data_IF_932778477551
#
_entry.id   IF_932778477551
#
_cell.length_a   1.000
_cell.length_b   1.000
_cell.length_c   1.000
_cell.angle_alpha   90.00
_cell.angle_beta   90.00
_cell.angle_gamma   90.00
#
_symmetry.space_group_name_H-M   'P 1'
#
loop_
_entity.id
_entity.type
_entity.pdbx_description
1 polymer ?
#
# COMPACT_ATOMS: atom_id res chain seq x y z
N UNK A 1 13.86 -4.80 -10.97
CA UNK A 1 13.66 -5.87 -9.97
C UNK A 1 12.59 -4.98 -8.96
N UNK A 2 11.63 -5.07 -8.97
CA UNK A 2 10.30 -4.78 -8.20
C UNK A 2 10.07 -5.79 -7.29
N UNK A 3 10.93 -5.58 -6.17
CA UNK A 3 10.84 -6.18 -5.24
C UNK A 3 9.57 -6.53 -3.59
N UNK A 4 8.65 -6.76 -3.93
CA UNK A 4 7.62 -6.15 -2.20
C UNK A 4 8.61 -6.62 -1.29
N UNK A 5 8.55 -5.69 0.06
CA UNK A 5 9.26 -6.05 1.46
C UNK A 5 8.90 -6.91 2.37
N UNK A 6 9.38 -8.28 2.84
CA UNK A 6 8.86 -9.44 4.00
C UNK A 6 9.80 -10.69 3.59
N UNK A 7 10.99 -10.83 4.03
CA UNK A 7 11.97 -11.59 4.30
C UNK A 7 12.32 -12.46 5.41
N UNK A 8 12.06 -14.07 6.12
CA UNK A 8 12.49 -14.72 7.03
C UNK A 8 13.84 -15.35 6.68
N UNK A 9 14.14 -15.71 7.66
CA UNK A 9 14.84 -16.72 8.39
C UNK A 9 16.05 -16.05 9.57
N UNK A 10 15.84 -17.62 10.62
CA UNK A 10 16.16 -16.70 11.98
C UNK A 10 17.57 -16.81 12.39
N UNK A 11 17.85 -16.40 13.39
CA UNK A 11 18.52 -16.70 14.59
C UNK A 11 17.90 -16.05 15.63
N UNK A 12 17.80 -17.19 16.98
CA UNK A 12 16.92 -16.99 17.90
C UNK A 12 17.58 -16.53 19.26
N UNK A 13 18.99 -15.43 19.06
CA UNK A 13 19.25 -14.69 20.25
C UNK A 13 19.31 -13.35 19.48
N UNK A 14 18.29 -12.65 20.67
CA UNK A 14 18.38 -10.93 20.01
C UNK A 14 19.62 -10.93 21.01
N UNK A 15 20.88 -10.16 20.79
CA UNK A 15 21.95 -9.25 21.83
C UNK A 15 20.37 -8.27 22.84
N UNK A 16 20.93 -8.26 24.29
CA UNK A 16 19.89 -7.71 25.43
C UNK A 16 19.74 -6.45 25.09
N UNK A 17 20.86 -5.48 24.04
CA UNK A 17 20.38 -4.22 23.56
C UNK A 17 19.71 -4.59 22.57
N UNK A 18 18.96 -5.36 21.50
CA UNK A 18 18.19 -5.06 20.94
C UNK A 18 16.58 -5.50 21.75
N UNK A 19 17.21 -6.29 22.74
CA UNK A 19 15.74 -6.81 23.41
C UNK A 19 15.03 -5.22 24.48
N UNK A 20 16.02 -4.22 24.65
CA UNK A 20 15.93 -3.26 25.34
C UNK A 20 14.98 -2.24 24.28
N UNK A 21 15.46 -2.06 23.31
CA UNK A 21 15.13 -1.22 22.14
C UNK A 21 13.63 -1.68 21.80
N UNK A 22 13.59 -3.46 21.32
CA UNK A 22 12.12 -3.30 21.15
C UNK A 22 11.15 -3.03 22.46
N UNK A 23 11.90 -3.01 23.70
CA UNK A 23 11.05 -2.63 25.50
C UNK A 23 10.14 -1.18 25.20
N UNK A 24 11.09 -0.80 24.86
CA UNK A 24 11.12 1.00 24.86
C UNK A 24 10.00 1.45 23.75
N UNK A 25 10.52 0.70 22.24
CA UNK A 25 9.16 0.74 21.40
C UNK A 25 8.17 -0.06 21.73
N UNK A 26 7.92 -0.80 22.23
CA UNK A 26 6.41 -1.34 22.53
C UNK A 26 5.97 -0.48 23.64
N UNK A 27 6.54 -0.48 25.01
CA UNK A 27 5.79 0.85 26.10
C UNK A 27 5.50 2.03 25.08
N UNK A 28 6.51 2.74 24.12
CA UNK A 28 5.71 3.77 23.61
C UNK A 28 4.86 3.60 22.91
N UNK A 29 4.24 2.95 21.97
CA UNK A 29 3.31 2.24 20.96
C UNK A 29 2.04 2.16 22.39
N UNK A 30 2.22 1.71 23.03
CA UNK A 30 1.24 1.44 23.93
C UNK A 30 0.62 2.40 24.64
N UNK A 31 1.65 3.39 24.68
CA UNK A 31 1.45 4.29 26.00
C UNK A 31 0.77 5.39 24.89
N UNK A 32 1.25 5.68 24.23
CA UNK A 32 0.24 6.46 22.49
C UNK A 32 -1.37 6.13 22.46
N UNK A 33 -1.49 4.78 22.47
CA UNK A 33 -2.37 4.16 22.25
C UNK A 33 -3.41 4.48 23.58
N UNK A 34 -3.05 3.84 24.88
CA UNK A 34 -3.59 4.28 26.08
C UNK A 34 -4.21 6.19 26.04
N UNK A 35 -3.12 7.03 25.62
CA UNK A 35 -3.32 8.25 25.20
C UNK A 35 -4.51 8.64 24.75
N UNK A 36 -4.54 8.03 23.44
CA UNK A 36 -5.75 8.31 22.34
C UNK A 36 -6.65 7.42 22.94
N UNK A 37 -7.03 6.61 23.28
CA UNK A 37 -8.27 5.95 24.00
C UNK A 37 -8.86 6.49 24.83
N UNK A 38 -7.58 6.99 25.53
CA UNK A 38 -8.48 8.34 27.34
C UNK A 38 -9.01 9.63 26.69
N UNK A 39 -9.43 9.93 25.09
CA UNK A 39 -9.99 10.92 24.95
C UNK A 39 -8.89 12.13 24.21
N UNK A 40 -7.50 11.61 24.15
CA UNK A 40 -6.31 12.81 23.63
C UNK A 40 -6.53 13.02 22.18
N UNK A 41 -6.46 13.93 21.81
CA UNK A 41 -6.08 14.66 20.24
C UNK A 41 -5.10 14.33 19.75
N UNK A 42 -5.11 13.53 18.59
CA UNK A 42 -3.57 13.41 17.89
C UNK A 42 -3.14 15.19 17.47
N UNK A 43 -2.08 15.73 17.81
CA UNK A 43 -1.60 17.24 17.77
C UNK A 43 -0.03 16.31 17.17
N UNK A 44 -0.22 17.46 16.02
CA UNK A 44 1.31 17.14 15.18
C UNK A 44 1.64 18.24 14.41
N UNK A 45 2.55 18.82 14.79
CA UNK A 45 2.76 20.27 13.99
C UNK A 45 3.09 19.53 12.05
N UNK A 46 2.36 20.00 11.72
CA UNK A 46 1.78 19.57 10.13
C UNK A 46 2.21 21.00 9.24
N UNK A 47 3.01 21.51 8.23
CA UNK A 47 3.18 21.86 7.30
C UNK A 47 1.91 22.44 6.72
N UNK A 48 1.57 23.77 6.57
CA UNK A 48 0.40 24.39 6.31
C UNK A 48 -0.38 24.05 4.88
N UNK A 49 0.63 23.34 3.74
CA UNK A 49 0.36 22.30 2.95
C UNK A 49 -0.29 21.41 3.17
N UNK A 50 -0.38 20.56 4.04
CA UNK A 50 -0.76 19.25 4.69
C UNK A 50 -2.34 18.99 4.71
N UNK A 51 -2.62 17.87 3.85
CA UNK A 51 -3.98 17.51 3.47
C UNK A 51 -4.30 16.26 4.41
N UNK A 52 -3.71 16.20 5.81
CA UNK A 52 -3.55 14.87 6.50
C UNK A 52 -4.70 15.30 7.34
N UNK A 53 -5.49 14.37 7.07
CA UNK A 53 -6.84 14.17 8.37
C UNK A 53 -6.28 13.45 9.39
N UNK A 54 -5.98 14.20 10.92
CA UNK A 54 -5.25 13.75 12.17
C UNK A 54 -6.23 12.88 12.82
N UNK A 55 -7.41 12.59 12.10
CA UNK A 55 -8.72 12.09 13.22
C UNK A 55 -8.80 10.28 12.16
N UNK A 56 -8.53 10.40 11.23
CA UNK A 56 -8.05 9.39 10.39
C UNK A 56 -6.54 8.59 10.77
N UNK A 57 -5.83 9.66 11.12
CA UNK A 57 -4.65 8.93 11.07
C UNK A 57 -4.41 8.24 12.74
N UNK A 58 -4.88 8.66 14.12
CA UNK A 58 -5.72 8.11 14.72
C UNK A 58 -6.32 7.20 14.62
N UNK A 59 -7.36 6.87 14.01
CA UNK A 59 -8.03 5.57 14.30
C UNK A 59 -6.84 4.35 13.21
N UNK A 60 -6.41 4.92 12.26
CA UNK A 60 -5.33 3.97 11.39
C UNK A 60 -4.46 3.62 12.62
N UNK A 61 -3.78 4.14 13.59
CA UNK A 61 -2.97 4.22 14.36
C UNK A 61 -3.69 3.39 15.48
N UNK A 62 -4.62 3.17 16.20
CA UNK A 62 -5.49 2.38 17.12
C UNK A 62 -5.43 0.80 16.54
N UNK A 63 -6.14 1.04 14.86
CA UNK A 63 -6.38 -0.45 14.56
C UNK A 63 -5.00 -1.29 14.33
N UNK A 64 -3.90 -0.16 13.98
CA UNK A 64 -2.60 -1.17 13.80
C UNK A 64 -2.06 -1.36 15.18
N UNK A 65 -2.22 -0.64 16.14
CA UNK A 65 -1.71 -1.25 17.68
C UNK A 65 -2.23 -2.48 17.73
N UNK A 66 -3.90 -2.19 17.99
CA UNK A 66 -4.78 -3.33 18.03
C UNK A 66 -4.26 -4.75 17.41
N UNK A 67 -3.82 -4.41 16.15
CA UNK A 67 -3.21 -5.75 15.29
C UNK A 67 -2.19 -6.18 15.56
N UNK A 68 -1.34 -4.87 16.16
CA UNK A 68 0.23 -5.31 16.12
C UNK A 68 1.07 -4.79 17.34
N UNK A 69 0.54 -5.46 18.57
CA UNK A 69 0.70 -4.78 19.78
C UNK A 69 2.20 -4.68 19.91
N UNK A 70 2.58 -3.41 20.33
CA UNK A 70 4.07 -2.83 20.68
C UNK A 70 5.07 -2.58 19.41
N UNK A 71 4.77 -3.45 17.95
CA UNK A 71 5.02 -3.68 16.71
C UNK A 71 5.64 -2.03 16.43
N UNK A 72 7.33 -1.92 16.04
CA UNK A 72 8.04 -0.46 15.99
C UNK A 72 6.63 -0.09 14.28
N UNK A 73 6.43 -1.21 13.47
CA UNK A 73 5.46 -0.55 12.88
C UNK A 73 4.11 0.42 12.91
N UNK A 74 3.83 0.24 14.13
CA UNK A 74 2.73 1.38 14.15
C UNK A 74 3.38 2.92 14.06
N UNK A 75 4.32 3.03 14.04
CA UNK A 75 4.79 4.20 14.05
C UNK A 75 5.08 4.19 12.61
N UNK A 76 5.43 3.75 11.46
CA UNK A 76 5.62 3.99 9.99
C UNK A 76 4.33 4.53 9.63
N UNK A 77 3.29 4.82 10.41
CA UNK A 77 2.42 5.81 10.04
C UNK A 77 2.73 7.27 9.98
N UNK A 78 3.34 7.28 10.69
CA UNK A 78 4.20 9.00 10.98
C UNK A 78 4.90 9.31 9.89
N UNK A 79 5.67 8.78 9.31
CA UNK A 79 6.79 8.70 8.23
C UNK A 79 6.26 8.55 6.56
N UNK A 80 5.70 7.72 6.54
CA UNK A 80 4.91 7.19 5.14
C UNK A 80 3.52 7.97 4.99
N UNK A 81 3.59 7.77 3.70
CA UNK A 81 1.82 8.11 3.07
C UNK A 81 1.01 7.67 3.84
N UNK A 82 0.48 8.31 4.23
CA UNK A 82 -1.27 7.56 4.09
C UNK A 82 -2.39 7.43 2.82
N UNK A 83 -2.63 6.54 2.15
CA UNK A 83 -3.07 6.75 1.05
C UNK A 83 -3.97 5.81 1.10
N UNK A 84 -5.30 6.61 0.39
CA UNK A 84 -6.36 6.04 0.16
C UNK A 84 -6.97 5.68 -1.11
N UNK A 85 -6.77 4.62 -2.07
CA UNK A 85 -7.07 4.58 -3.02
C UNK A 85 -8.61 4.03 -3.53
N UNK A 86 -9.03 5.34 -4.49
CA UNK A 86 -11.01 5.29 -4.97
C UNK A 86 -10.91 4.40 -6.31
N UNK A 87 -11.98 3.27 -6.23
CA UNK A 87 -12.37 2.31 -7.09
C UNK A 87 -12.03 2.83 -8.59
N UNK A 88 -10.60 2.40 -9.30
CA UNK A 88 -10.20 2.38 -10.30
C UNK A 88 -8.96 3.60 -10.44
N UNK A 89 -8.58 3.77 -9.15
CA UNK A 89 -6.76 4.20 -9.14
C UNK A 89 -6.09 2.89 -8.77
N UNK A 90 -5.02 3.76 -9.11
CA UNK A 90 -3.71 2.61 -9.07
C UNK A 90 -2.85 3.41 -8.72
N UNK A 91 -1.70 2.63 -7.74
CA UNK A 91 -0.15 2.68 -7.15
C UNK A 91 0.43 1.46 -8.00
N UNK A 92 1.39 2.61 -8.21
CA UNK A 92 3.00 2.06 -8.56
C UNK A 92 4.06 2.08 -7.59
N UNK A 93 4.20 0.68 -7.25
CA UNK A 93 5.38 0.92 -5.94
C UNK A 93 6.84 0.43 -6.57
N UNK A 94 7.50 1.49 -6.64
CA UNK A 94 9.09 1.02 -7.10
C UNK A 94 9.79 0.18 -6.07
N UNK A 95 11.03 -0.31 -6.56
CA UNK A 95 11.88 -1.08 -5.95
C UNK A 95 12.91 -0.16 -4.68
N UNK A 96 12.89 -0.98 -3.32
CA UNK A 96 13.09 -0.05 -1.98
C UNK A 96 12.13 1.09 -1.66
N UNK A 97 10.91 1.46 -2.34
CA UNK A 97 9.91 2.06 -0.88
C UNK A 97 9.34 1.30 0.02
N UNK A 98 9.45 1.80 0.87
CA UNK A 98 8.74 0.97 1.72
C UNK A 98 7.56 1.21 2.02
N UNK A 99 6.60 0.07 2.39
CA UNK A 99 5.27 0.29 1.49
C UNK A 99 4.37 -0.88 2.38
N UNK A 100 3.03 -0.56 2.59
CA UNK A 100 2.03 -1.37 3.74
C UNK A 100 0.42 -1.66 3.42
N UNK A 101 -0.06 -2.34 2.86
CA UNK A 101 -1.11 -2.84 2.72
C UNK A 101 -2.37 -2.39 3.66
N UNK A 102 -2.97 -1.51 4.03
CA UNK A 102 -3.87 -1.55 5.49
C UNK A 102 -5.20 -2.18 5.62
N UNK A 103 -5.57 -1.73 4.49
CA UNK A 103 -7.19 -2.44 4.30
C UNK A 103 -8.04 -1.84 3.05
N UNK A 104 -8.86 -2.95 2.44
CA UNK A 104 -9.26 -3.24 1.34
C UNK A 104 -9.80 -4.19 0.27
N UNK A 105 -9.85 -4.36 -0.56
CA UNK A 105 -9.62 -5.07 -2.12
C UNK A 105 -8.54 -4.68 -3.33
N UNK A 106 -7.78 -5.16 -3.40
CA UNK A 106 -7.19 -4.50 -4.58
C UNK A 106 -6.45 -5.76 -5.08
N UNK A 107 -6.28 -5.70 -6.77
CA UNK A 107 -5.51 -6.41 -7.80
C UNK A 107 -4.12 -5.76 -7.96
N UNK A 108 -3.43 -6.96 -7.15
CA UNK A 108 -2.35 -6.54 -6.87
C UNK A 108 -1.07 -7.72 -8.50
N UNK A 109 -0.28 -6.92 -8.86
CA UNK A 109 0.36 -7.41 -10.14
C UNK A 109 1.96 -7.00 -9.67
N UNK A 110 2.85 -8.43 -9.48
CA UNK A 110 4.14 -8.00 -9.34
C UNK A 110 5.03 -8.69 -10.37
N UNK A 111 6.14 -8.63 -10.80
CA UNK A 111 7.14 -9.10 -11.25
C UNK A 111 7.36 -10.28 -10.63
N UNK A 112 7.64 -11.93 -10.96
CA UNK A 112 8.23 -12.87 -10.73
C UNK A 112 9.29 -12.52 -9.76
N UNK A 113 8.98 -12.21 -8.75
CA UNK A 113 10.42 -12.22 -7.44
C UNK A 113 9.29 -12.47 -5.65
N UNK A 114 9.86 -13.01 -5.35
CA UNK A 114 9.49 -13.31 -3.92
C UNK A 114 10.89 -12.88 -2.87
N UNK A 115 11.20 -11.63 -3.80
CA UNK A 115 12.46 -11.02 -2.31
C UNK A 115 11.53 -9.97 -1.95
N UNK A 116 12.34 -9.52 -0.71
CA UNK A 116 11.70 -8.84 0.26
C UNK A 116 12.17 -8.64 1.71
N UNK A 117 11.69 -7.10 2.21
CA UNK A 117 12.67 -7.20 3.60
C UNK A 117 11.90 -6.37 4.39
N UNK A 118 11.66 -6.66 5.87
CA UNK A 118 10.45 -6.34 6.80
C UNK A 118 10.86 -5.46 7.45
N UNK A 119 10.12 -4.27 7.42
CA UNK A 119 10.05 -3.19 8.32
C UNK A 119 9.39 -2.96 9.84
N UNK A 120 7.97 -3.72 9.99
CA UNK A 120 7.45 -3.57 10.60
C UNK A 120 5.57 -4.42 10.55
N UNK A 121 5.26 -4.35 11.70
CA UNK A 121 3.52 -4.59 11.60
C UNK A 121 3.75 -6.29 10.99
N UNK A 122 4.98 -6.78 11.81
CA UNK A 122 5.10 -8.44 11.60
C UNK A 122 5.65 -9.03 12.26
N UNK A 123 5.10 -10.45 12.53
CA UNK A 123 6.10 -11.19 13.73
C UNK A 123 7.40 -11.79 13.15
N UNK A 124 7.52 -11.81 11.96
CA UNK A 124 8.19 -11.98 11.36
C UNK A 124 9.35 -11.44 11.12
N UNK A 125 10.67 -12.20 10.84
CA UNK A 125 12.33 -11.71 10.56
C UNK A 125 12.32 -10.33 10.22
N UNK A 126 13.01 -9.09 11.10
CA UNK A 126 13.32 -7.92 10.21
C UNK A 126 14.62 -7.78 10.38
N UNK A 127 15.01 -7.48 8.90
CA UNK A 127 16.84 -7.52 8.77
C UNK A 127 16.76 -5.78 8.63
N UNK A 128 16.88 -5.63 9.94
CA UNK A 128 16.77 -3.91 9.77
C UNK A 128 18.32 -3.41 9.28
N UNK A 129 19.09 -3.89 9.09
CA UNK A 129 21.18 -3.45 8.48
C UNK A 129 20.39 -3.41 7.07
N UNK A 130 19.79 -4.43 6.39
CA UNK A 130 19.19 -4.59 5.21
C UNK A 130 18.77 -3.64 4.35
N UNK A 131 17.35 -3.62 5.85
CA UNK A 131 16.36 -2.49 4.93
C UNK A 131 17.28 -0.92 5.07
N UNK A 132 17.96 -0.43 6.10
CA UNK A 132 18.54 0.72 6.49
C UNK A 132 19.30 1.05 4.62
N UNK A 133 20.17 0.17 4.74
CA UNK A 133 21.23 -0.11 3.62
C UNK A 133 20.55 0.23 2.41
N UNK A 134 18.97 -0.14 2.04
CA UNK A 134 18.36 -0.15 0.81
C UNK A 134 17.94 0.94 0.54
N UNK A 135 16.93 1.57 1.28
CA UNK A 135 16.15 2.29 1.64
C UNK A 135 16.24 3.46 0.81
N UNK A 136 15.36 4.04 -0.21
CA UNK A 136 15.38 5.39 -0.57
C UNK A 136 14.85 6.34 0.49
N UNK A 137 15.38 7.43 0.67
CA UNK A 137 15.21 8.47 2.14
C UNK A 137 14.42 9.90 1.34
N UNK A 138 14.28 9.78 0.20
CA UNK A 138 13.15 10.56 -0.61
C UNK A 138 12.08 10.91 -0.71
N UNK A 139 11.48 12.09 -0.24
CA UNK A 139 10.17 12.31 0.16
C UNK A 139 9.62 12.13 -1.21
N UNK A 140 8.07 11.51 -1.37
CA UNK A 140 7.61 11.10 -2.14
C UNK A 140 5.89 12.19 -2.13
N UNK A 141 5.43 12.92 -2.74
CA UNK A 141 3.98 13.26 -2.71
C UNK A 141 3.23 12.11 -3.16
N UNK A 142 2.13 12.17 -3.03
CA UNK A 142 1.04 11.34 -3.55
C UNK A 142 0.33 11.34 -4.80
N UNK A 143 0.66 12.37 -5.48
CA UNK A 143 0.48 12.44 -7.12
C UNK A 143 1.50 11.69 -7.38
N UNK A 144 2.74 11.62 -7.58
CA UNK A 144 3.75 10.98 -8.33
C UNK A 144 3.87 9.53 -7.85
N UNK A 145 2.84 9.16 -6.67
CA UNK A 145 2.68 7.46 -6.91
C UNK A 145 1.40 6.74 -7.15
N UNK A 146 0.32 7.62 -6.95
CA UNK A 146 -0.81 7.27 -8.39
C UNK A 146 -0.99 7.62 -9.48
N UNK A 147 -1.40 6.86 -10.45
CA UNK A 147 -0.85 6.53 -11.90
C UNK A 147 -2.48 6.39 -12.39
N UNK A 148 -3.13 7.32 -13.26
CA UNK A 148 -3.95 7.32 -14.25
C UNK A 148 -4.55 5.93 -14.99
N UNK A 149 -5.08 5.01 -15.28
CA UNK A 149 -5.21 4.23 -16.49
C UNK A 149 -5.19 5.10 -18.01
N UNK A 150 -5.02 4.38 -19.12
CA UNK A 150 -5.23 5.12 -20.37
C UNK A 150 -5.99 3.95 -21.01
N UNK A 151 -7.17 4.99 -21.61
CA UNK A 151 -8.34 4.40 -22.64
C UNK A 151 -7.75 3.56 -23.91
N UNK A 152 -7.80 2.33 -24.00
CA UNK A 152 -7.38 1.51 -25.09
C UNK A 152 -8.81 1.49 -26.30
N UNK A 153 -8.96 2.29 -27.27
CA UNK A 153 -9.45 1.36 -28.45
C UNK A 153 -9.58 0.59 -29.06
N UNK A 154 -10.49 -0.54 -28.92
CA UNK A 154 -10.74 -1.91 -30.02
C UNK A 154 -11.33 -1.28 -31.44
N UNK A 155 -10.77 -1.96 -32.17
CA UNK A 155 -11.25 -2.00 -33.60
C UNK A 155 -11.87 -3.42 -33.61
N UNK A 156 -13.25 -3.62 -33.99
CA UNK A 156 -13.60 -5.00 -34.15
C UNK A 156 -13.27 -5.44 -35.85
N UNK A 157 -12.27 -6.35 -35.91
CA UNK A 157 -11.73 -6.82 -36.98
C UNK A 157 -12.93 -6.86 -38.40
N UNK A 158 -14.29 -7.23 -38.07
CA UNK A 158 -15.60 -6.93 -39.21
C UNK A 158 -16.42 -6.55 -38.34
N UNK A 159 -17.07 -5.37 -38.87
CA UNK A 159 -18.24 -4.89 -38.30
C UNK A 159 -18.78 -4.30 -39.49
N UNK A 160 -19.41 -5.08 -40.38
CA UNK A 160 -20.57 -5.04 -41.51
C UNK A 160 -21.70 -4.66 -40.52
N UNK A 161 -21.65 -3.39 -39.58
CA UNK A 161 -22.60 -3.14 -38.78
C UNK A 161 -23.98 -2.70 -39.58
N UNK A 162 -24.57 -3.91 -39.45
CA UNK A 162 -26.37 -4.14 -39.58
C UNK A 162 -27.30 -3.82 -38.52
N UNK A 163 -27.44 -2.52 -38.26
CA UNK A 163 -28.96 -2.38 -37.80
C UNK A 163 -28.82 -2.58 -36.01
N UNK A 164 -28.00 -2.74 -35.08
CA UNK A 164 -27.85 -2.46 -33.83
C UNK A 164 -26.77 -1.57 -33.07
N UNK A 165 -26.95 -0.67 -32.23
CA UNK A 165 -25.90 -0.26 -31.58
C UNK A 165 -25.23 -1.36 -30.77
N UNK A 166 -23.81 -1.67 -31.56
CA UNK A 166 -22.76 -2.34 -30.62
C UNK A 166 -22.38 -1.66 -29.62
N UNK A 167 -22.83 -2.28 -28.25
CA UNK A 167 -21.74 -1.43 -27.34
C UNK A 167 -20.69 -1.87 -27.87
N UNK A 168 -19.86 -1.25 -27.72
CA UNK A 168 -18.03 -1.66 -27.73
C UNK A 168 -17.34 -1.80 -26.32
N UNK A 169 -16.93 -2.41 -26.03
CA UNK A 169 -16.23 -3.03 -24.51
C UNK A 169 -15.41 -1.51 -23.99
N UNK A 170 -15.58 -1.07 -23.06
CA UNK A 170 -14.95 0.10 -22.31
C UNK A 170 -13.42 -0.90 -21.95
N UNK A 171 -12.18 -0.47 -22.53
CA UNK A 171 -10.74 -1.05 -22.00
C UNK A 171 -10.22 0.26 -21.22
N UNK A 172 -9.79 0.04 -20.19
CA UNK A 172 -8.63 0.76 -19.37
C UNK A 172 -7.41 0.02 -19.28
N UNK A 173 -6.56 0.49 -19.64
CA UNK A 173 -4.93 -0.52 -19.56
C UNK A 173 -4.05 0.57 -18.42
N UNK A 174 -3.76 -0.13 -17.34
CA UNK A 174 -3.04 0.44 -16.23
C UNK A 174 -1.37 -0.09 -16.72
N UNK A 175 -0.31 0.85 -17.26
CA UNK A 175 0.74 0.06 -17.11
C UNK A 175 1.46 1.24 -16.45
N UNK A 176 2.44 0.40 -15.72
CA UNK A 176 3.52 0.71 -14.82
C UNK A 176 4.36 1.05 -15.75
N UNK A 177 5.52 2.07 -14.83
CA UNK A 177 7.06 2.35 -15.41
C UNK A 177 7.84 1.40 -15.78
N UNK A 178 7.24 0.19 -16.43
CA UNK A 178 8.16 -1.39 -16.17
C UNK A 178 7.61 -2.15 -17.29
N UNK A 179 8.76 -3.02 -17.89
CA UNK A 179 8.42 -4.09 -18.91
C UNK A 179 7.50 -5.00 -18.53
N UNK A 180 7.50 -5.84 -17.70
CA UNK A 180 7.33 -7.00 -16.73
C UNK A 180 5.65 -7.27 -16.96
N UNK A 181 5.30 -6.20 -17.23
CA UNK A 181 3.98 -6.25 -16.79
C UNK A 181 2.75 -5.04 -17.16
N UNK A 182 1.72 -5.42 -17.69
CA UNK A 182 0.16 -4.28 -17.84
C UNK A 182 -0.96 -4.88 -17.39
N UNK A 183 -1.69 -4.29 -16.76
CA UNK A 183 -3.20 -4.97 -16.74
C UNK A 183 -4.44 -4.07 -17.22
N UNK A 184 -4.99 -4.83 -17.94
CA UNK A 184 -6.19 -4.25 -18.57
C UNK A 184 -7.93 -4.32 -18.14
N UNK A 185 -7.96 -3.83 -17.32
CA UNK A 185 -9.76 -3.42 -16.90
C UNK A 185 -10.81 -3.62 -17.71
N UNK A 186 -11.23 -4.77 -18.70
CA UNK A 186 -12.35 -4.39 -19.72
C UNK A 186 -13.84 -4.40 -18.50
N UNK A 187 -14.79 -3.17 -19.22
CA UNK A 187 -15.63 -3.48 -19.03
C UNK A 187 -16.86 -3.67 -20.01
N UNK A 188 -17.77 -4.56 -20.12
CA UNK A 188 -19.07 -4.65 -21.26
C UNK A 188 -20.00 -4.40 -20.46
N UNK A 189 -20.69 -3.34 -20.83
CA UNK A 189 -22.04 -3.08 -20.67
C UNK A 189 -23.29 -3.97 -20.73
N UNK A 190 -23.57 -4.40 -19.63
CA UNK A 190 -24.99 -5.62 -19.53
C UNK A 190 -26.14 -5.34 -20.31
N UNK A 191 -26.70 -6.16 -21.52
CA UNK A 191 -27.94 -6.42 -21.21
C UNK A 191 -28.31 -7.25 -20.57
N UNK A 192 -28.98 -7.80 -19.70
CA UNK A 192 -29.58 -8.74 -19.18
C UNK A 192 -29.55 -9.87 -20.00
N UNK A 193 -28.43 -11.20 -19.31
CA UNK A 193 -28.47 -12.42 -19.76
C UNK A 193 -29.44 -13.32 -19.32
N UNK A 194 -30.43 -13.19 -19.63
CA UNK A 194 -31.80 -13.91 -19.29
C UNK A 194 -31.46 -15.81 -19.48
N UNK A 195 -30.68 -16.01 -18.47
CA UNK A 195 -30.09 -17.45 -18.41
C UNK A 195 -31.86 -18.17 -17.85
N UNK A 196 -32.55 -18.56 -19.03
CA UNK A 196 -33.39 -19.80 -19.13
C UNK A 196 -32.55 -21.25 -18.91
#
# INVERSE_FOLDING_TARGET
MAGRLLLCKRSQHLPETLQLYNDVISKNVNELYQRLMSGYRLDVNLPESSTIDLQVLKDVYIRLVNQYPGDCGCFSLFFLNLVRLEPGQSVFLEANLPHAYISGDCVECMACSDNVVRAGLTPKFKDVDCLLSMLQYEPRTQNKVIFSPKRRLIYAPHSEVTGGQSELPTILTYAPPVEEFAVDRIWVSGGRLNLT
#
